data_IF_891224102159
#
_entry.id   IF_891224102159
#
_cell.length_a   1.000
_cell.length_b   1.000
_cell.length_c   1.000
_cell.angle_alpha   90.00
_cell.angle_beta   90.00
_cell.angle_gamma   90.00
#
_symmetry.space_group_name_H-M   'P 1'
#
loop_
_entity.id
_entity.type
_entity.pdbx_description
1 polymer ?
#
# COMPACT_ATOMS: atom_id res chain seq x y z
N UNK A 1 -7.32 9.28 -6.15
CA UNK A 1 -6.50 8.50 -4.46
C UNK A 1 -5.71 8.17 -4.61
N UNK A 2 -4.62 7.43 -5.66
CA UNK A 2 -3.73 6.95 -5.65
C UNK A 2 -2.39 8.01 -5.71
N UNK A 3 -2.74 9.31 -6.47
CA UNK A 3 -1.58 10.10 -6.05
C UNK A 3 -1.70 10.99 -5.12
N UNK A 4 -2.73 11.12 -4.41
CA UNK A 4 -2.92 11.66 -3.28
C UNK A 4 -2.60 11.04 -2.46
N UNK A 5 -2.28 9.29 -2.23
CA UNK A 5 -1.60 8.91 -1.25
C UNK A 5 -0.03 8.91 -1.48
N UNK A 6 0.56 8.90 -2.92
CA UNK A 6 2.14 9.20 -3.26
C UNK A 6 1.97 10.62 -2.60
N UNK A 7 1.86 11.49 -2.74
CA UNK A 7 1.92 12.79 -2.01
C UNK A 7 1.86 12.61 -0.81
N UNK A 8 1.23 12.02 0.22
CA UNK A 8 1.26 11.54 1.33
C UNK A 8 2.37 10.91 1.98
N UNK A 9 2.86 10.01 1.05
CA UNK A 9 3.88 9.45 1.46
C UNK A 9 5.19 10.37 1.37
N UNK A 10 5.53 10.93 0.24
CA UNK A 10 6.43 11.70 0.08
C UNK A 10 6.48 12.92 0.66
N UNK A 11 5.28 13.69 1.73
CA UNK A 11 5.67 14.51 2.46
C UNK A 11 5.64 13.69 4.04
N UNK A 12 4.93 12.81 4.18
CA UNK A 12 5.68 11.65 5.25
C UNK A 12 7.09 11.65 5.24
N UNK A 13 8.52 11.35 4.21
CA UNK A 13 9.01 10.97 3.98
C UNK A 13 10.11 12.04 3.92
N UNK A 14 9.80 13.27 3.47
CA UNK A 14 10.52 14.15 3.21
C UNK A 14 10.43 15.41 4.05
N UNK A 15 9.31 15.70 4.33
CA UNK A 15 8.49 16.90 4.58
C UNK A 15 8.90 16.56 6.44
N UNK A 16 7.83 15.80 6.49
CA UNK A 16 7.29 15.06 8.18
C UNK A 16 8.47 14.33 9.16
N UNK A 17 9.56 14.31 8.14
CA UNK A 17 10.88 12.86 9.03
C UNK A 17 11.36 13.73 10.61
N UNK A 18 11.19 14.61 10.97
CA UNK A 18 11.60 15.14 12.12
C UNK A 18 10.34 14.89 13.06
N UNK A 19 9.34 15.16 12.76
CA UNK A 19 8.32 14.77 14.08
C UNK A 19 8.00 13.37 13.80
N UNK A 20 7.43 12.52 14.62
CA UNK A 20 7.07 11.01 14.29
C UNK A 20 5.63 11.08 14.46
N UNK A 21 4.92 12.07 15.26
CA UNK A 21 3.81 12.15 15.27
C UNK A 21 2.87 12.18 13.84
N UNK A 22 3.26 13.73 13.24
CA UNK A 22 2.74 13.82 11.95
C UNK A 22 3.40 13.38 10.53
N UNK A 23 4.23 12.87 10.95
CA UNK A 23 4.67 11.53 9.99
C UNK A 23 3.93 10.32 9.31
N UNK A 24 3.63 9.65 10.94
CA UNK A 24 2.45 8.86 11.01
C UNK A 24 1.20 8.80 10.84
N UNK A 25 0.64 10.02 10.72
CA UNK A 25 -0.82 10.98 11.10
C UNK A 25 -0.75 10.93 8.86
N UNK A 26 0.76 11.70 8.53
CA UNK A 26 0.16 11.25 6.89
C UNK A 26 0.66 10.20 6.29
N UNK A 27 1.01 8.81 6.84
CA UNK A 27 1.22 7.43 6.83
C UNK A 27 -0.29 6.81 6.67
N UNK A 28 -0.44 7.82 7.31
CA UNK A 28 -2.45 7.29 8.00
C UNK A 28 -2.89 7.64 6.43
N UNK A 29 -3.45 8.95 6.47
CA UNK A 29 -3.97 9.37 5.02
C UNK A 29 -3.45 9.03 4.25
N UNK A 30 -2.16 8.32 3.88
CA UNK A 30 -1.88 8.14 2.60
C UNK A 30 -2.33 6.48 2.25
N UNK A 31 -2.10 5.93 3.77
CA UNK A 31 -2.73 4.49 3.39
C UNK A 31 -3.84 4.11 3.44
N UNK A 32 -5.29 5.11 4.07
CA UNK A 32 -6.48 5.43 3.87
C UNK A 32 -7.08 5.62 2.20
N UNK A 33 -5.96 6.88 1.31
CA UNK A 33 -6.59 7.32 0.16
C UNK A 33 -5.87 5.83 -0.93
N UNK A 34 -4.63 5.14 -0.60
CA UNK A 34 -4.43 3.97 -1.10
C UNK A 34 -5.28 2.66 -0.68
N UNK A 35 -5.33 2.14 0.10
CA UNK A 35 -6.68 1.10 0.41
C UNK A 35 -8.12 1.78 0.17
N UNK A 36 -8.59 2.76 -0.06
CA UNK A 36 -9.81 3.33 -0.82
C UNK A 36 -10.26 3.20 -2.15
N UNK A 37 -9.05 3.00 -3.19
CA UNK A 37 -8.97 2.31 -4.55
C UNK A 37 -9.87 1.39 -4.57
N UNK A 38 -9.30 0.24 -3.52
CA UNK A 38 -10.45 -0.86 -3.52
C UNK A 38 -11.72 -0.88 -3.13
N UNK A 39 -12.34 -0.05 -2.52
CA UNK A 39 -13.49 0.42 -1.81
C UNK A 39 -14.28 0.98 -3.13
N UNK A 40 -13.11 0.82 -4.24
CA UNK A 40 -14.38 1.07 -5.20
C UNK A 40 -15.33 0.13 -6.44
N UNK A 41 -14.64 -1.30 -5.92
CA UNK A 41 -15.34 -2.84 -6.27
C UNK A 41 -15.92 -3.26 -5.44
N UNK A 42 -16.97 -4.58 -5.31
CA UNK A 42 -17.41 -5.00 -4.89
C UNK A 42 -16.78 -6.27 -5.11
N UNK A 43 -15.31 -6.92 -5.81
CA UNK A 43 -14.58 -7.62 -5.96
C UNK A 43 -13.71 -7.87 -4.73
N UNK A 44 -13.08 -6.57 -4.04
CA UNK A 44 -12.17 -6.47 -3.09
C UNK A 44 -12.88 -6.65 -1.90
N UNK A 45 -12.19 -7.11 -1.38
CA UNK A 45 -12.08 -6.94 0.60
C UNK A 45 -12.70 -5.62 1.37
N UNK A 46 -13.95 -5.40 1.83
CA UNK A 46 -13.85 -4.14 2.64
C UNK A 46 -13.57 -4.19 3.79
N UNK A 47 -13.09 -4.84 4.08
CA UNK A 47 -11.95 -4.60 5.84
C UNK A 47 -10.72 -5.58 5.59
N UNK A 48 -10.25 -4.62 6.08
CA UNK A 48 -8.50 -4.40 6.10
C UNK A 48 -8.03 -5.83 6.14
N UNK A 49 -8.91 -6.42 7.09
CA UNK A 49 -7.95 -8.26 8.22
C UNK A 49 -8.38 -9.40 6.84
N UNK A 50 -9.51 -9.10 5.92
CA UNK A 50 -9.47 -10.23 4.78
C UNK A 50 -8.35 -9.35 3.82
N UNK A 51 -7.50 -8.36 3.41
CA UNK A 51 -6.22 -8.67 3.32
C UNK A 51 -5.05 -9.51 3.42
N UNK A 52 -5.14 -10.02 4.70
CA UNK A 52 -4.11 -11.06 5.10
C UNK A 52 -4.29 -12.03 4.21
N UNK A 53 -5.33 -12.77 3.68
CA UNK A 53 -5.31 -13.51 2.32
C UNK A 53 -5.62 -13.08 1.28
N UNK A 54 -6.38 -12.71 0.65
CA UNK A 54 -6.33 -11.52 -0.50
C UNK A 54 -5.10 -11.01 -1.14
N UNK A 55 -4.86 -11.32 -2.29
CA UNK A 55 -4.02 -10.54 -2.91
C UNK A 55 -4.63 -10.19 -4.14
N UNK A 56 -4.85 -8.75 -4.49
CA UNK A 56 -5.42 -8.63 -5.71
C UNK A 56 -4.98 -8.51 -7.13
N UNK A 57 -6.06 -9.35 -7.98
CA UNK A 57 -5.25 -9.34 -9.61
C UNK A 57 -5.24 -8.45 -10.46
N UNK A 58 -6.50 -7.42 -10.31
CA UNK A 58 -7.02 -6.48 -10.76
C UNK A 58 -7.00 -5.17 -9.63
N UNK A 59 -6.82 -3.78 -9.70
CA UNK A 59 -7.40 -2.81 -9.18
C UNK A 59 -8.59 -2.12 -9.12
N UNK A 60 -9.08 -2.45 -10.63
CA UNK A 60 -10.06 -1.92 -10.94
C UNK A 60 -10.29 -2.59 -12.40
N UNK A 61 -11.51 -3.47 -11.98
CA UNK A 61 -11.52 -4.65 -13.27
C UNK A 61 -12.01 -3.94 -14.67
N UNK A 62 -11.06 -4.39 -15.56
CA UNK A 62 -10.79 -4.18 -16.99
C UNK A 62 -9.44 -2.79 -17.04
N UNK A 63 -9.45 -2.43 -15.95
CA UNK A 63 -8.48 -1.02 -16.56
C UNK A 63 -7.37 -1.22 -15.64
N UNK A 64 -5.81 -0.65 -16.71
CA UNK A 64 -4.50 -0.79 -16.57
C UNK A 64 -4.41 0.43 -15.86
N UNK A 65 -4.28 0.47 -14.46
CA UNK A 65 -4.14 1.55 -14.43
C UNK A 65 -2.54 2.65 -14.45
N UNK A 66 -1.63 1.81 -15.16
CA UNK A 66 -0.32 1.66 -15.20
C UNK A 66 -0.19 2.12 -16.63
N UNK A 67 -0.91 1.92 -17.70
CA UNK A 67 -0.73 2.15 -18.99
C UNK A 67 -0.16 2.90 -18.93
N UNK A 68 -1.12 4.72 -18.59
CA UNK A 68 -0.13 6.16 -19.10
C UNK A 68 0.24 6.30 -17.51
N UNK A 69 1.79 6.67 -17.86
CA UNK A 69 2.83 7.18 -16.44
C UNK A 69 2.37 8.24 -15.53
N UNK A 70 2.10 9.41 -16.44
CA UNK A 70 1.36 10.29 -16.70
C UNK A 70 0.41 10.12 -15.59
N UNK A 71 -0.27 9.10 -15.11
CA UNK A 71 -1.87 8.73 -14.61
C UNK A 71 -1.60 8.55 -12.95
N UNK A 72 -0.33 6.83 -13.79
CA UNK A 72 0.08 6.45 -12.95
C UNK A 72 1.31 5.91 -12.81
N UNK A 73 2.95 6.42 -12.33
CA UNK A 73 3.62 5.83 -12.55
C UNK A 73 3.93 4.57 -11.27
N UNK A 74 4.08 3.09 -11.53
CA UNK A 74 3.86 1.98 -11.19
C UNK A 74 5.54 2.26 -10.14
N UNK A 75 6.33 2.77 -10.37
CA UNK A 75 7.67 2.83 -9.72
C UNK A 75 7.54 3.97 -8.29
N UNK A 76 7.06 4.64 -8.80
CA UNK A 76 6.47 6.16 -7.50
C UNK A 76 5.49 5.19 -6.74
N UNK A 77 4.66 4.69 -7.16
CA UNK A 77 3.41 4.27 -6.61
C UNK A 77 4.00 3.22 -5.45
N UNK A 78 4.79 2.17 -6.20
CA UNK A 78 5.54 0.80 -5.11
C UNK A 78 6.63 1.37 -4.35
N UNK A 79 7.20 2.88 -4.68
CA UNK A 79 8.26 3.26 -3.45
C UNK A 79 7.35 4.01 -2.00
N UNK A 80 6.21 4.17 -2.80
CA UNK A 80 5.20 5.79 -1.87
C UNK A 80 4.70 3.87 -1.16
N UNK A 81 3.84 2.91 -1.68
CA UNK A 81 3.49 1.68 -0.60
C UNK A 81 4.72 1.19 0.00
N UNK A 82 5.58 1.06 -0.37
CA UNK A 82 6.43 -0.05 0.74
C UNK A 82 7.47 1.22 2.14
N UNK A 83 6.79 2.38 1.48
CA UNK A 83 7.52 3.60 2.75
C UNK A 83 6.36 3.39 3.72
N UNK A 84 4.84 3.31 2.94
CA UNK A 84 3.63 3.51 3.94
C UNK A 84 3.99 2.65 4.79
N UNK A 85 3.63 1.05 4.08
CA UNK A 85 3.51 -0.22 4.81
C UNK A 85 4.49 -0.22 5.75
N UNK A 86 5.91 0.05 5.36
CA UNK A 86 7.11 0.02 6.37
C UNK A 86 6.79 0.99 7.48
N UNK A 87 6.36 2.15 7.35
CA UNK A 87 6.05 3.13 8.83
C UNK A 87 4.66 2.37 9.53
N UNK A 88 4.09 2.39 8.95
CA UNK A 88 2.52 1.84 9.39
C UNK A 88 3.16 0.37 10.50
N UNK A 89 4.20 -0.89 9.82
CA UNK A 89 4.07 -2.12 10.60
C UNK A 89 5.04 -1.37 11.83
N UNK A 90 6.00 -0.80 11.60
CA UNK A 90 6.92 -0.14 12.71
C UNK A 90 6.71 0.94 13.57
N UNK A 91 5.11 1.26 13.47
CA UNK A 91 4.56 2.09 14.71
C UNK A 91 3.08 1.16 15.25
N UNK A 92 3.44 -0.06 14.55
CA UNK A 92 2.18 -1.33 15.55
C UNK A 92 0.73 -0.59 14.66
N UNK A 93 0.76 -0.31 13.66
CA UNK A 93 -0.20 -0.15 12.16
C UNK A 93 -0.65 -1.17 11.64
N UNK A 94 -0.23 -2.29 12.23
CA UNK A 94 -0.46 -3.95 11.48
C UNK A 94 -1.67 -3.97 10.47
N UNK A 95 -3.39 -3.48 11.12
CA UNK A 95 -4.53 -3.52 10.30
C UNK A 95 -4.65 -2.79 9.32
N UNK A 96 -3.99 -1.27 9.11
CA UNK A 96 -3.83 -0.75 8.27
C UNK A 96 -2.81 -0.54 6.85
N UNK A 97 -1.91 -1.43 7.40
CA UNK A 97 -0.57 -1.91 6.55
C UNK A 97 -1.27 -3.14 5.51
N UNK A 98 -2.35 -3.97 5.71
CA UNK A 98 -2.35 -4.71 5.46
C UNK A 98 -2.53 -4.35 3.76
N UNK A 99 -4.20 -3.93 3.48
CA UNK A 99 -4.17 -4.00 1.87
C UNK A 99 -3.49 -2.84 1.43
N UNK A 100 -2.12 -1.88 2.11
CA UNK A 100 -0.86 -1.43 1.29
C UNK A 100 -0.41 -2.33 0.93
N UNK A 101 0.03 -3.31 2.07
CA UNK A 101 1.27 -4.61 1.78
C UNK A 101 1.07 -5.37 0.41
N UNK A 102 -1.04 -6.04 0.26
CA UNK A 102 -1.11 -6.77 -0.75
C UNK A 102 -1.43 -5.68 -2.15
N UNK A 103 -1.91 -4.54 -1.61
CA UNK A 103 -1.76 -3.52 -3.11
C UNK A 103 -0.36 -3.64 -3.66
N UNK A 104 1.14 -3.51 -3.08
CA UNK A 104 2.24 -3.55 -3.08
C UNK A 104 2.88 -4.94 -3.76
N UNK A 105 2.03 -5.62 -3.48
CA UNK A 105 2.43 -7.39 -4.08
C UNK A 105 2.04 -6.73 -5.51
N UNK A 106 0.66 -6.56 -5.52
CA UNK A 106 0.40 -6.84 -6.80
C UNK A 106 1.11 -5.57 -7.76
N UNK A 107 1.41 -4.42 -7.36
CA UNK A 107 2.12 -3.13 -8.16
C UNK A 107 3.30 -4.44 -8.36
N UNK A 108 4.32 -5.01 -7.35
CA UNK A 108 5.44 -5.79 -7.63
C UNK A 108 5.82 -7.05 -8.81
N UNK A 109 4.31 -7.53 -8.44
CA UNK A 109 4.19 -8.99 -9.63
C UNK A 109 3.75 -8.70 -10.66
N UNK A 110 2.44 -7.94 -10.72
CA UNK A 110 2.22 -7.55 -11.83
C UNK A 110 2.74 -6.72 -12.82
N UNK A 111 2.26 -5.06 -11.92
CA UNK A 111 3.43 -4.21 -12.89
C UNK A 111 4.26 -4.14 -13.52
N UNK A 112 5.24 -3.86 -12.07
CA UNK A 112 7.07 -4.02 -12.35
C UNK A 112 7.51 -5.71 -12.47
N UNK A 113 6.63 -6.46 -12.41
CA UNK A 113 7.89 -7.73 -12.39
C UNK A 113 8.88 -8.01 -11.66
N UNK A 114 9.05 -7.27 -10.40
CA UNK A 114 9.77 -7.20 -9.43
C UNK A 114 9.94 -8.36 -8.31
N UNK A 115 10.23 -9.52 -8.83
CA UNK A 115 10.84 -10.23 -7.68
C UNK A 115 11.05 -10.23 -6.36
N UNK A 116 11.80 -9.24 -6.21
CA UNK A 116 12.74 -8.43 -4.74
C UNK A 116 11.51 -7.76 -4.24
N UNK A 117 10.78 -7.13 -4.72
CA UNK A 117 9.77 -6.14 -4.07
C UNK A 117 8.38 -6.46 -3.71
N UNK A 118 8.34 -7.81 -4.88
CA UNK A 118 7.74 -8.95 -4.53
C UNK A 118 7.22 -9.42 -2.88
N UNK A 119 8.17 -10.53 -3.12
CA UNK A 119 9.02 -11.12 -1.63
C UNK A 119 9.08 -10.08 -0.44
N UNK A 120 9.57 -8.95 -0.47
CA UNK A 120 9.20 -8.25 0.21
C UNK A 120 8.27 -7.21 0.86
N UNK A 121 6.74 -7.25 -0.19
CA UNK A 121 5.88 -6.93 0.19
C UNK A 121 4.98 -8.15 0.79
N UNK A 122 5.22 -9.49 0.67
CA UNK A 122 5.09 -10.98 1.33
C UNK A 122 5.43 -11.13 2.41
N UNK A 123 6.39 -10.54 2.78
CA UNK A 123 7.19 -10.37 4.37
C UNK A 123 6.89 -8.97 5.06
N UNK A 124 6.45 -8.35 4.32
CA UNK A 124 5.68 -7.21 5.35
C UNK A 124 4.32 -7.76 5.58
N UNK A 125 3.23 -8.31 4.49
CA UNK A 125 2.72 -8.44 4.79
C UNK A 125 2.25 -10.03 6.02
N UNK A 126 3.04 -10.92 6.35
CA UNK A 126 3.56 -11.42 6.95
C UNK A 126 3.49 -11.70 8.28
N UNK A 127 4.74 -10.13 8.47
CA UNK A 127 5.01 -9.62 9.53
C UNK A 127 3.77 -9.02 10.12
N UNK A 128 2.62 -8.22 9.57
CA UNK A 128 1.34 -8.14 9.72
C UNK A 128 0.33 -9.14 10.38
N UNK A 129 0.52 -10.06 9.56
CA UNK A 129 -0.42 -11.74 10.39
C UNK A 129 0.14 -11.93 12.07
N UNK A 130 1.53 -11.95 11.44
CA UNK A 130 1.85 -12.17 13.09
C UNK A 130 1.54 -11.46 14.26
N UNK A 131 1.97 -10.36 13.94
CA UNK A 131 1.35 -9.35 15.12
C UNK A 131 -0.01 -8.99 15.45
N UNK A 132 -0.65 -9.11 14.17
CA UNK A 132 -2.39 -9.47 14.83
C UNK A 132 -2.99 -10.71 14.93
N UNK A 133 -1.81 -11.95 15.41
CA UNK A 133 -2.61 -13.57 15.33
C UNK A 133 -2.83 -14.42 14.78
N UNK A 134 -2.75 -13.98 13.69
CA UNK A 134 -3.71 -14.39 12.18
C UNK A 134 -2.56 -15.60 11.42
#
# INVERSE_FOLDING_TARGET
>A
RLMGGVVFAKLSKYIYAGDLSVRLNAALAGASLLSAAFACSMSHPQRALEFAEYTPVEVWEGLNIFEDPHQCNAFDLSSALDYIATILTANGRHLEALPVAAFLEHVAFRALRDARMSVRARLLRAECCVELGL
#
